data_IF_369731494085
#
_entry.id   IF_369731494085
#
_cell.length_a   1.000
_cell.length_b   1.000
_cell.length_c   1.000
_cell.angle_alpha   90.00
_cell.angle_beta   90.00
_cell.angle_gamma   90.00
#
_symmetry.space_group_name_H-M   'P 1'
#
loop_
_entity.id
_entity.type
_entity.pdbx_description
1 polymer ?
#
# COMPACT_ATOMS: atom_id res chain seq x y z
N UNK A 1 5.92 79.35 -29.50
CA UNK A 1 5.08 78.34 -29.78
C UNK A 1 5.18 77.22 -29.38
N UNK A 2 4.10 76.73 -28.19
CA UNK A 2 4.45 75.04 -27.78
C UNK A 2 4.02 74.22 -27.92
N UNK A 3 4.76 73.04 -28.07
CA UNK A 3 4.13 71.95 -28.80
C UNK A 3 4.70 70.54 -28.25
N UNK A 4 4.18 70.14 -27.08
CA UNK A 4 4.69 69.03 -25.74
C UNK A 4 3.91 68.50 -26.48
N UNK A 5 4.31 66.88 -26.97
CA UNK A 5 3.43 65.81 -27.24
C UNK A 5 3.73 64.93 -26.17
N UNK A 6 2.64 64.90 -24.73
CA UNK A 6 2.74 63.58 -24.17
C UNK A 6 2.80 62.14 -24.30
N UNK A 7 3.90 61.40 -23.79
CA UNK A 7 4.01 60.21 -24.60
C UNK A 7 3.27 59.47 -23.21
N UNK A 8 2.31 59.09 -23.58
CA UNK A 8 1.11 58.35 -22.29
C UNK A 8 1.69 57.02 -22.25
N UNK A 9 2.55 56.71 -21.22
CA UNK A 9 3.42 55.35 -21.30
C UNK A 9 2.10 54.64 -20.40
N UNK A 10 1.57 53.63 -21.32
CA UNK A 10 -0.04 53.02 -20.49
C UNK A 10 0.96 51.43 -19.31
N UNK A 11 1.23 52.48 -18.55
CA UNK A 11 1.66 51.16 -17.19
C UNK A 11 0.33 50.29 -16.93
N UNK A 12 0.69 49.11 -17.98
CA UNK A 12 -0.59 47.93 -17.70
C UNK A 12 0.24 47.77 -16.02
N UNK A 13 -0.61 47.86 -15.14
CA UNK A 13 -0.62 47.46 -14.51
C UNK A 13 -1.21 46.01 -13.64
N UNK A 14 -1.49 45.07 -14.47
CA UNK A 14 -1.59 43.77 -13.86
C UNK A 14 -0.53 43.04 -12.96
N UNK A 15 -1.18 43.87 -11.54
CA UNK A 15 -0.91 43.56 -10.55
C UNK A 15 -0.72 41.72 -10.56
N UNK A 16 0.73 41.32 -10.24
CA UNK A 16 0.99 39.88 -10.30
C UNK A 16 -0.51 39.48 -9.20
N UNK A 17 -0.60 38.27 -9.34
CA UNK A 17 -1.60 37.70 -8.63
C UNK A 17 -0.05 37.41 -7.32
N UNK A 18 -1.14 37.21 -5.98
CA UNK A 18 -0.09 36.69 -4.87
C UNK A 18 0.75 35.48 -5.36
N UNK A 19 2.01 35.11 -4.91
CA UNK A 19 2.79 34.47 -5.75
C UNK A 19 2.13 32.52 -4.84
N UNK A 20 1.41 32.69 -3.97
CA UNK A 20 0.49 31.67 -3.55
C UNK A 20 -0.45 31.24 -4.54
N UNK A 21 -1.02 32.01 -5.54
CA UNK A 21 -2.06 31.96 -6.19
C UNK A 21 -1.46 31.06 -7.72
N UNK A 22 -0.24 31.38 -7.93
CA UNK A 22 0.71 31.52 -8.80
C UNK A 22 0.88 29.12 -9.26
N UNK A 23 0.71 29.08 -7.96
CA UNK A 23 0.25 27.36 -8.14
C UNK A 23 -1.20 27.27 -7.99
N UNK A 24 -2.27 28.13 -8.99
CA UNK A 24 -3.49 27.44 -9.62
C UNK A 24 -3.62 27.69 -10.49
N UNK A 25 -2.30 28.25 -11.15
CA UNK A 25 -2.28 28.63 -13.06
C UNK A 25 -0.84 27.93 -13.41
N UNK A 26 0.14 27.24 -12.45
CA UNK A 26 1.02 27.02 -13.39
C UNK A 26 1.38 25.16 -12.96
N UNK A 27 0.95 24.60 -14.36
CA UNK A 27 0.74 23.49 -14.66
C UNK A 27 2.34 22.39 -14.51
N UNK A 28 2.70 22.80 -13.07
CA UNK A 28 4.40 22.09 -13.05
C UNK A 28 4.86 20.81 -13.06
N UNK A 29 3.86 19.75 -13.82
CA UNK A 29 3.98 18.60 -14.45
C UNK A 29 2.42 17.81 -14.35
N UNK A 30 2.17 17.16 -15.69
CA UNK A 30 0.87 16.66 -15.79
C UNK A 30 1.37 15.57 -14.89
N UNK A 31 0.48 15.26 -13.88
CA UNK A 31 0.64 14.28 -12.93
C UNK A 31 0.00 12.87 -13.81
N UNK A 32 0.82 11.91 -13.72
CA UNK A 32 0.18 10.49 -14.56
C UNK A 32 -0.33 9.61 -13.23
N UNK A 33 -0.90 8.50 -13.96
CA UNK A 33 -1.28 7.50 -12.97
C UNK A 33 0.24 6.82 -12.58
N UNK A 34 1.26 6.92 -13.73
CA UNK A 34 2.31 6.01 -13.68
C UNK A 34 2.99 6.72 -12.53
N UNK A 35 2.86 7.74 -12.66
CA UNK A 35 4.08 8.19 -11.48
C UNK A 35 3.52 7.96 -9.85
N UNK A 36 2.06 7.54 -9.78
CA UNK A 36 1.67 6.86 -8.74
C UNK A 36 2.03 5.91 -8.29
N UNK A 37 2.54 5.13 -9.45
CA UNK A 37 2.61 3.24 -8.66
C UNK A 37 4.15 3.20 -8.80
N UNK A 38 4.09 1.58 -8.51
CA UNK A 38 5.46 1.23 -8.72
C UNK A 38 4.75 -0.50 -9.04
N UNK A 39 5.50 -1.13 -10.45
CA UNK A 39 4.83 -1.91 -10.92
C UNK A 39 6.17 -3.18 -10.16
N UNK A 40 5.34 -4.07 -9.84
CA UNK A 40 6.14 -5.30 -8.95
C UNK A 40 5.81 -6.55 -9.50
N UNK A 41 6.17 -7.19 -10.22
CA UNK A 41 5.43 -8.26 -11.16
C UNK A 41 4.53 -8.49 -11.59
N UNK A 42 3.90 -7.00 -12.43
CA UNK A 42 2.36 -7.02 -12.87
C UNK A 42 1.40 -6.51 -11.60
N UNK A 43 1.94 -5.99 -10.68
CA UNK A 43 1.33 -5.75 -9.75
C UNK A 43 1.60 -4.39 -9.26
N UNK A 44 0.38 -3.28 -9.59
CA UNK A 44 0.87 -1.96 -9.72
C UNK A 44 0.46 -1.45 -8.38
N UNK A 45 1.86 -1.46 -7.45
CA UNK A 45 1.13 -0.87 -6.37
C UNK A 45 1.24 0.87 -6.10
N UNK A 46 1.13 1.41 -5.30
CA UNK A 46 0.56 2.81 -5.19
C UNK A 46 2.16 3.17 -4.47
N UNK A 47 2.61 4.30 -4.83
CA UNK A 47 3.85 4.91 -3.87
C UNK A 47 3.31 5.81 -2.72
N UNK A 48 4.78 5.84 -1.94
CA UNK A 48 4.48 6.63 -0.96
C UNK A 48 3.64 8.16 -0.92
N UNK A 49 3.82 8.58 -1.86
CA UNK A 49 3.53 9.75 -2.73
C UNK A 49 1.91 9.79 -1.97
N UNK A 50 1.24 8.66 -3.07
CA UNK A 50 0.10 8.45 -3.36
C UNK A 50 -0.44 8.40 -1.53
N UNK A 51 0.22 7.20 -1.08
CA UNK A 51 -0.32 7.05 0.19
C UNK A 51 -1.02 8.62 0.98
N UNK A 52 0.76 9.68 0.78
CA UNK A 52 0.79 10.42 1.61
C UNK A 52 -0.64 11.48 1.67
N UNK A 53 -0.80 11.77 0.37
CA UNK A 53 -1.99 12.09 -0.86
C UNK A 53 -3.15 12.22 0.13
N UNK A 54 -3.49 10.36 -0.12
CA UNK A 54 -4.27 9.90 0.66
C UNK A 54 -4.80 10.27 2.17
N UNK A 55 -3.58 10.03 3.11
CA UNK A 55 -3.57 10.49 4.70
C UNK A 55 -4.18 11.77 4.59
N UNK A 56 -3.87 12.56 3.79
CA UNK A 56 -4.15 14.00 4.32
C UNK A 56 -5.92 14.62 3.59
N UNK A 57 -6.22 13.66 2.60
CA UNK A 57 -7.02 13.89 2.34
C UNK A 57 -8.37 13.21 2.95
N UNK A 58 -7.65 12.22 3.78
CA UNK A 58 -8.87 11.45 4.75
C UNK A 58 -8.69 11.83 6.51
N UNK A 59 -7.94 12.58 6.62
CA UNK A 59 -7.28 12.49 7.97
C UNK A 59 -6.71 11.88 8.74
N UNK A 60 -6.22 11.41 8.03
CA UNK A 60 -5.35 9.63 8.72
C UNK A 60 -4.29 9.29 9.36
N UNK A 61 -3.64 11.13 9.24
CA UNK A 61 -1.93 11.23 9.78
C UNK A 61 -2.04 10.21 11.10
N UNK A 62 -3.03 10.68 11.84
CA UNK A 62 -2.56 10.05 13.99
C UNK A 62 -2.72 8.97 14.02
N UNK A 63 -3.64 8.29 12.93
CA UNK A 63 -3.72 6.75 12.83
C UNK A 63 -2.84 6.03 12.09
N UNK A 64 -2.34 6.05 11.53
CA UNK A 64 -1.32 5.81 10.95
C UNK A 64 -0.13 6.05 11.31
N UNK A 65 0.39 6.88 12.30
CA UNK A 65 1.56 7.01 12.95
C UNK A 65 1.09 6.06 14.15
N UNK A 66 0.16 6.26 14.59
CA UNK A 66 -0.21 5.12 15.84
C UNK A 66 0.08 3.77 15.71
N UNK A 67 -0.29 3.32 14.02
CA UNK A 67 -0.25 1.97 13.87
C UNK A 67 1.05 1.87 13.54
N UNK A 68 1.78 2.40 12.50
CA UNK A 68 3.19 2.33 12.34
C UNK A 68 4.02 2.47 13.88
N UNK A 69 3.74 3.06 14.67
CA UNK A 69 4.54 3.22 15.83
C UNK A 69 4.42 1.84 16.76
N UNK A 70 3.15 1.22 16.83
CA UNK A 70 2.86 -0.17 17.64
C UNK A 70 3.48 -1.23 16.34
N UNK A 71 3.59 -0.66 15.52
CA UNK A 71 4.62 -2.04 14.76
C UNK A 71 6.08 -1.80 15.21
N UNK A 72 6.67 -0.77 15.06
CA UNK A 72 7.80 -0.48 15.36
C UNK A 72 8.04 -1.15 16.62
N UNK A 73 7.64 -0.51 18.03
CA UNK A 73 7.32 -1.34 19.13
C UNK A 73 7.11 -2.58 19.62
N UNK A 74 6.69 -3.03 18.34
CA UNK A 74 6.73 -4.93 18.76
C UNK A 74 7.54 -5.40 17.81
N UNK A 75 8.81 -4.96 17.20
CA UNK A 75 9.90 -5.48 16.67
C UNK A 75 9.72 -5.38 15.09
N UNK A 76 8.67 -4.86 14.45
CA UNK A 76 8.36 -4.98 12.90
C UNK A 76 9.56 -3.63 12.17
N UNK A 77 10.56 -4.32 11.76
CA UNK A 77 11.46 -3.61 11.00
C UNK A 77 10.93 -3.28 9.77
N UNK A 78 11.75 -1.94 9.13
CA UNK A 78 11.42 -1.30 8.22
C UNK A 78 11.30 -2.32 6.56
N UNK A 79 11.51 -3.09 6.86
CA UNK A 79 11.65 -3.63 5.17
C UNK A 79 10.28 -4.16 4.68
N UNK A 80 8.86 -4.27 5.57
CA UNK A 80 8.30 -3.97 5.19
C UNK A 80 7.31 -2.55 4.70
N UNK A 81 6.56 -1.87 3.20
CA UNK A 81 6.45 -0.73 3.60
C UNK A 81 4.89 -0.79 3.95
N UNK A 82 4.18 0.36 5.20
CA UNK A 82 3.21 0.52 6.32
C UNK A 82 2.17 0.61 5.13
N UNK A 83 2.64 1.63 4.45
CA UNK A 83 1.37 2.02 2.94
C UNK A 83 1.14 0.92 2.01
N UNK A 84 1.70 -0.94 2.48
CA UNK A 84 1.43 -1.11 1.28
C UNK A 84 0.54 -2.30 2.10
N UNK A 85 1.15 -2.23 3.88
CA UNK A 85 0.65 -3.20 4.62
C UNK A 85 -0.77 -2.77 4.76
N UNK A 86 -1.51 -1.54 4.67
CA UNK A 86 -2.56 -0.83 4.68
C UNK A 86 -3.32 -0.68 3.12
N UNK A 87 -2.22 -1.43 2.26
CA UNK A 87 -3.00 -1.75 0.60
C UNK A 87 -4.67 -2.37 0.63
N UNK A 88 -5.79 -1.92 -0.04
CA UNK A 88 -6.98 -3.19 0.10
C UNK A 88 -6.72 -3.46 -1.37
N UNK A 89 -5.66 -3.64 -2.25
CA UNK A 89 -5.48 -4.31 -3.41
C UNK A 89 -4.93 -3.27 -4.56
N UNK A 90 -4.30 -4.16 -5.15
CA UNK A 90 -3.98 -3.59 -6.83
C UNK A 90 -5.14 -3.55 -8.23
N UNK A 91 -6.14 -3.90 -7.44
CA UNK A 91 -7.26 -3.99 -8.39
C UNK A 91 -8.09 -2.71 -8.25
N UNK A 92 -7.53 -1.89 -6.98
CA UNK A 92 -8.49 -0.28 -6.82
C UNK A 92 -9.22 -0.11 -7.92
N UNK A 93 -8.29 0.62 -8.96
CA UNK A 93 -9.04 1.29 -10.25
C UNK A 93 -10.34 0.17 -10.93
N UNK A 94 -10.64 -0.41 -11.01
CA UNK A 94 -11.96 -0.75 -11.43
C UNK A 94 -12.81 -1.37 -10.19
N UNK A 95 -12.53 -1.16 -9.12
CA UNK A 95 -13.36 -1.61 -7.97
C UNK A 95 -14.45 -0.35 -7.39
N UNK A 96 -14.05 0.97 -8.02
CA UNK A 96 -14.12 2.19 -7.58
C UNK A 96 -14.45 2.36 -5.84
N UNK A 97 -13.53 1.69 -5.08
CA UNK A 97 -13.17 2.29 -3.84
C UNK A 97 -12.06 2.70 -2.86
N UNK A 98 -11.77 3.16 -2.23
CA UNK A 98 -10.75 3.73 -1.70
C UNK A 98 -9.23 2.87 -1.59
N UNK A 99 -8.37 2.98 -2.14
CA UNK A 99 -7.07 2.16 -2.40
C UNK A 99 -6.35 1.17 -0.77
N UNK A 100 -7.06 2.67 0.39
CA UNK A 100 -6.29 2.36 1.10
C UNK A 100 -7.50 2.03 2.57
N UNK A 101 -6.64 1.25 3.06
CA UNK A 101 -7.92 1.36 5.05
C UNK A 101 -7.11 1.67 5.87
N UNK A 102 -7.83 1.90 6.92
CA UNK A 102 -7.20 2.12 8.06
C UNK A 102 -8.31 0.81 9.15
N UNK A 103 -7.37 -0.18 9.35
CA UNK A 103 -8.01 -1.20 10.63
C UNK A 103 -8.45 -0.64 11.65
N UNK A 104 -9.49 -1.78 12.31
CA UNK A 104 -9.76 -1.54 13.32
C UNK A 104 -8.56 -1.75 13.95
N UNK A 105 -8.12 -0.64 15.47
CA UNK A 105 -7.53 -0.97 16.57
C UNK A 105 -7.33 -2.24 17.06
N UNK A 106 -8.34 -2.87 17.29
CA UNK A 106 -8.55 -4.20 17.91
C UNK A 106 -7.18 -5.51 17.22
N UNK A 107 -7.51 -5.61 15.57
CA UNK A 107 -6.93 -6.18 14.43
C UNK A 107 -5.59 -6.21 14.51
N UNK A 108 -4.63 -4.70 14.68
CA UNK A 108 -3.84 -4.46 14.73
C UNK A 108 -2.65 -5.44 15.40
N UNK A 109 -2.67 -6.14 16.77
CA UNK A 109 -2.21 -7.02 17.05
C UNK A 109 -2.12 -8.10 16.49
N UNK A 110 -3.13 -8.54 15.70
CA UNK A 110 -3.07 -9.49 14.48
C UNK A 110 -2.18 -9.31 13.26
N UNK A 111 -2.31 -8.50 12.80
CA UNK A 111 -0.97 -8.08 11.71
C UNK A 111 0.19 -8.52 12.08
N UNK A 112 0.66 -7.83 13.67
CA UNK A 112 1.41 -7.73 13.82
C UNK A 112 2.35 -9.62 14.05
N UNK A 113 1.50 -10.23 14.38
CA UNK A 113 1.89 -11.82 14.35
C UNK A 113 2.31 -12.01 13.44
N UNK A 114 1.43 -11.57 11.69
CA UNK A 114 1.46 -11.81 10.16
C UNK A 114 3.02 -11.30 10.12
N UNK A 115 3.30 -9.69 10.03
CA UNK A 115 4.38 -9.66 9.81
C UNK A 115 5.54 -10.43 10.52
N UNK A 116 5.36 -10.40 11.75
CA UNK A 116 6.66 -11.28 12.52
C UNK A 116 6.28 -12.65 11.60
N UNK A 117 5.71 -13.04 11.92
CA UNK A 117 6.19 -14.37 10.71
C UNK A 117 6.42 -14.24 9.66
N UNK A 118 6.43 -13.47 8.71
CA UNK A 118 6.85 -12.81 7.72
C UNK A 118 8.69 -12.82 7.72
N UNK A 119 8.64 -11.82 8.57
CA UNK A 119 10.22 -10.96 8.98
C UNK A 119 11.25 -12.42 9.55
N UNK A 120 10.43 -13.34 10.33
CA UNK A 120 11.32 -14.66 10.88
C UNK A 120 11.55 -15.67 10.09
N UNK A 121 9.94 -16.06 9.25
CA UNK A 121 10.67 -17.65 8.72
C UNK A 121 10.31 -17.30 6.85
N UNK A 122 10.02 -16.08 6.28
CA UNK A 122 9.70 -16.09 5.18
C UNK A 122 10.81 -15.59 4.49
N UNK A 123 11.02 -14.14 4.97
CA UNK A 123 12.13 -13.23 4.45
C UNK A 123 13.60 -13.73 4.56
N UNK A 124 13.78 -14.80 5.31
CA UNK A 124 15.21 -15.51 5.53
C UNK A 124 15.38 -16.35 4.27
N UNK A 125 14.02 -16.96 3.92
CA UNK A 125 14.22 -18.07 2.80
C UNK A 125 13.99 -17.24 1.55
N UNK A 126 12.89 -16.30 1.22
CA UNK A 126 12.66 -15.70 -0.08
C UNK A 126 13.30 -14.37 -0.34
N UNK A 127 13.81 -13.65 0.61
CA UNK A 127 14.26 -12.68 0.43
C UNK A 127 12.91 -11.39 0.56
N UNK A 128 13.19 -10.12 0.65
CA UNK A 128 12.20 -9.20 0.46
C UNK A 128 10.62 -9.41 -0.12
N UNK A 129 9.79 -9.24 0.52
CA UNK A 129 8.57 -9.43 -0.12
C UNK A 129 7.22 -8.30 -0.10
N UNK A 130 7.02 -8.20 -1.25
CA UNK A 130 6.11 -6.64 -1.29
C UNK A 130 4.42 -6.99 -0.68
N UNK A 131 4.02 -6.27 -0.31
CA UNK A 131 2.79 -6.61 -0.21
C UNK A 131 1.35 -6.01 -1.30
N UNK A 132 0.74 -6.74 -1.74
CA UNK A 132 -0.10 -6.52 -2.87
C UNK A 132 -1.67 -6.71 -2.60
N UNK A 133 -1.84 -6.58 -1.21
CA UNK A 133 -3.28 -6.45 -0.31
C UNK A 133 -3.03 -7.13 1.14
N UNK A 134 -3.37 -6.60 1.94
CA UNK A 134 -4.13 -6.07 3.38
C UNK A 134 -5.03 -5.92 3.20
N UNK A 135 -5.74 -5.48 4.66
CA UNK A 135 -6.99 -5.15 4.83
C UNK A 135 -8.07 -4.86 3.61
N UNK A 136 -9.13 -5.57 3.97
CA UNK A 136 -9.85 -5.51 2.76
C UNK A 136 -11.12 -5.11 3.37
N UNK A 137 -12.17 -3.67 2.81
CA UNK A 137 -13.51 -4.01 3.28
C UNK A 137 -14.07 -5.05 2.76
N UNK A 138 -15.51 -4.95 3.03
CA UNK A 138 -16.60 -5.78 3.31
C UNK A 138 -16.75 -5.85 1.30
N UNK A 139 -17.09 -4.39 0.66
CA UNK A 139 -17.23 -4.08 -0.46
C UNK A 139 -16.31 -4.39 -1.38
N UNK A 140 -14.82 -4.07 -1.34
CA UNK A 140 -13.80 -4.31 -1.67
C UNK A 140 -13.53 -5.79 -2.18
N UNK A 141 -13.59 -6.81 -0.95
CA UNK A 141 -13.57 -8.47 -0.49
C UNK A 141 -14.74 -8.84 -1.90
N UNK A 142 -15.98 -8.14 -1.62
CA UNK A 142 -17.01 -9.04 -2.66
C UNK A 142 -16.60 -8.55 -4.32
N UNK A 143 -16.04 -7.41 -4.53
CA UNK A 143 -15.56 -7.06 -5.74
C UNK A 143 -14.13 -7.76 -6.33
N UNK A 144 -13.83 -7.70 -5.67
CA UNK A 144 -12.47 -8.83 -5.64
C UNK A 144 -12.56 -10.40 -5.61
N UNK A 145 -14.14 -10.60 -5.85
CA UNK A 145 -14.48 -12.22 -5.77
C UNK A 145 -13.90 -12.65 -4.39
N UNK A 146 -13.58 -12.07 -3.06
CA UNK A 146 -12.91 -12.93 -2.19
C UNK A 146 -14.33 -13.72 -0.83
N UNK A 147 -13.73 -14.89 -0.52
CA UNK A 147 -14.58 -15.22 0.38
C UNK A 147 -15.39 -14.54 1.77
N UNK A 148 -16.65 -14.58 2.15
CA UNK A 148 -17.29 -13.97 3.05
C UNK A 148 -16.77 -14.51 4.54
N UNK A 149 -15.83 -15.37 4.35
CA UNK A 149 -14.94 -15.59 5.81
C UNK A 149 -13.30 -15.28 5.56
N UNK A 150 -13.28 -14.21 4.45
CA UNK A 150 -11.63 -13.76 4.07
C UNK A 150 -11.12 -13.22 5.30
N UNK A 151 -9.62 -13.38 4.93
CA UNK A 151 -8.82 -13.55 6.47
C UNK A 151 -8.58 -11.90 6.43
N UNK A 152 -8.44 -11.30 5.07
CA UNK A 152 -8.29 -9.65 4.60
C UNK A 152 -9.55 -9.34 5.22
N UNK A 153 -10.60 -9.38 5.83
CA UNK A 153 -11.81 -8.61 6.69
C UNK A 153 -11.22 -8.48 8.31
N UNK A 154 -10.03 -9.05 8.36
CA UNK A 154 -9.76 -9.00 10.25
C UNK A 154 -8.44 -8.68 10.12
N UNK A 155 -7.79 -7.60 9.19
CA UNK A 155 -5.94 -7.00 8.96
C UNK A 155 -5.20 -8.60 9.64
N UNK A 156 -5.43 -9.39 9.20
CA UNK A 156 -4.73 -10.58 9.46
C UNK A 156 -4.01 -11.17 8.69
N UNK A 157 -4.19 -10.58 7.38
CA UNK A 157 -3.79 -11.52 5.91
C UNK A 157 -2.79 -10.40 5.35
N UNK A 158 -1.99 -11.33 4.58
CA UNK A 158 -1.59 -10.32 3.45
C UNK A 158 -1.51 -11.14 2.19
N UNK A 159 -1.81 -10.81 1.32
CA UNK A 159 -1.11 -11.43 -0.13
C UNK A 159 0.38 -10.65 -0.71
N UNK A 160 1.33 -11.22 -0.72
CA UNK A 160 2.50 -11.20 -1.15
C UNK A 160 2.91 -11.17 -2.75
N UNK A 161 4.12 -10.52 -2.88
CA UNK A 161 5.16 -11.42 -4.09
C UNK A 161 6.68 -11.24 -3.88
N UNK A 162 7.57 -11.83 -4.09
CA UNK A 162 8.55 -11.51 -3.76
C UNK A 162 8.98 -10.04 -4.20
N UNK A 163 10.41 -9.70 -4.17
CA UNK A 163 10.54 -8.39 -4.66
C UNK A 163 11.93 -9.07 -6.04
N UNK A 164 12.95 -10.25 -5.47
CA UNK A 164 13.52 -10.71 -6.42
C UNK A 164 12.83 -11.78 -7.21
N UNK A 165 13.14 -11.71 -8.52
CA UNK A 165 12.90 -12.59 -8.95
C UNK A 165 12.99 -14.22 -8.73
N UNK A 166 12.04 -14.72 -8.65
CA UNK A 166 11.99 -16.37 -8.37
C UNK A 166 10.99 -17.29 -9.02
N UNK A 167 11.55 -18.07 -9.82
CA UNK A 167 10.11 -18.95 -10.17
C UNK A 167 8.90 -19.51 -9.19
N UNK A 168 7.95 -19.43 -9.80
CA UNK A 168 6.53 -19.61 -9.13
C UNK A 168 6.94 -21.20 -8.25
N UNK A 169 7.28 -22.21 -9.10
CA UNK A 169 7.89 -23.63 -8.86
C UNK A 169 8.70 -23.50 -7.49
N UNK A 170 10.01 -22.99 -7.46
CA UNK A 170 10.56 -22.49 -6.13
C UNK A 170 10.40 -21.99 -5.17
N UNK A 171 9.39 -20.73 -5.52
CA UNK A 171 8.57 -20.27 -4.37
C UNK A 171 8.13 -20.91 -3.85
N UNK A 172 6.89 -21.80 -4.14
CA UNK A 172 6.46 -22.81 -3.84
C UNK A 172 6.70 -23.66 -2.63
N UNK A 173 7.93 -24.49 -3.38
CA UNK A 173 8.56 -25.40 -2.43
C UNK A 173 8.92 -24.61 -1.50
N UNK A 174 9.31 -23.22 -1.30
CA UNK A 174 10.42 -22.68 -0.35
C UNK A 174 9.22 -22.63 1.17
N UNK A 175 7.67 -21.60 0.25
CA UNK A 175 6.76 -21.59 0.75
C UNK A 175 6.35 -22.91 1.69
N UNK A 176 5.93 -23.72 1.13
CA UNK A 176 5.36 -25.17 1.98
C UNK A 176 6.20 -25.66 2.85
N UNK A 177 7.82 -25.38 2.68
CA UNK A 177 8.50 -26.02 3.44
C UNK A 177 8.46 -24.95 4.75
N UNK A 178 8.30 -24.07 4.59
CA UNK A 178 8.28 -22.79 5.83
C UNK A 178 6.90 -23.23 6.42
N UNK A 179 5.85 -23.51 5.74
CA UNK A 179 4.72 -23.90 6.52
C UNK A 179 4.49 -24.97 6.80
N UNK A 180 4.98 -25.99 6.36
CA UNK A 180 5.32 -27.53 7.37
C UNK A 180 5.83 -27.62 8.66
N UNK A 181 6.85 -26.56 8.64
CA UNK A 181 7.98 -26.70 9.86
C UNK A 181 7.75 -25.64 10.72
N UNK A 182 6.89 -24.39 10.54
CA UNK A 182 6.25 -23.43 11.44
C UNK A 182 5.05 -23.30 11.73
N UNK A 183 4.69 -23.40 10.47
CA UNK A 183 2.96 -22.82 10.20
C UNK A 183 2.06 -23.26 10.87
N UNK A 184 1.79 -24.41 11.88
CA UNK A 184 1.04 -24.75 13.10
C UNK A 184 1.73 -24.04 14.35
N UNK A 185 2.71 -24.13 14.60
CA UNK A 185 2.78 -23.26 15.85
C UNK A 185 2.43 -21.84 15.89
N UNK A 186 2.47 -21.18 14.91
CA UNK A 186 1.99 -19.79 14.57
C UNK A 186 0.59 -19.69 13.89
N UNK A 187 -0.19 -20.78 13.94
CA UNK A 187 -1.39 -20.64 13.32
C UNK A 187 -1.46 -19.88 12.10
N UNK A 188 -1.01 -20.51 11.03
CA UNK A 188 -0.82 -20.05 9.53
C UNK A 188 -1.43 -20.72 8.58
N UNK A 189 -2.19 -19.54 7.69
CA UNK A 189 -2.95 -19.80 6.34
C UNK A 189 -2.07 -19.58 5.30
N UNK A 190 -1.66 -20.76 4.42
CA UNK A 190 -1.20 -20.34 3.39
C UNK A 190 -1.83 -20.63 2.44
N UNK A 191 -2.14 -19.50 1.28
CA UNK A 191 -2.61 -19.60 0.14
C UNK A 191 -1.68 -19.03 -0.93
N UNK A 192 -1.62 -20.39 -2.26
CA UNK A 192 -0.54 -20.00 -3.02
C UNK A 192 -1.21 -20.13 -4.51
N UNK A 193 -1.02 -18.74 -5.41
CA UNK A 193 -1.38 -18.39 -6.78
C UNK A 193 -0.90 -19.28 -7.97
N UNK A 194 -1.75 -18.89 -9.14
CA UNK A 194 -0.96 -19.30 -10.03
C UNK A 194 0.34 -18.75 -10.92
N UNK A 195 0.70 -17.57 -9.84
CA UNK A 195 1.71 -16.68 -10.34
C UNK A 195 2.47 -16.86 -9.02
N UNK A 196 3.66 -16.10 -9.09
CA UNK A 196 4.57 -15.89 -7.78
C UNK A 196 3.72 -14.86 -6.64
N UNK A 197 2.59 -14.75 -6.53
CA UNK A 197 2.00 -13.96 -5.70
C UNK A 197 1.65 -15.55 -4.31
N UNK A 198 1.00 -15.00 -3.38
CA UNK A 198 0.73 -15.93 -2.26
C UNK A 198 0.36 -15.28 -0.81
N UNK A 199 -0.71 -15.66 -0.72
CA UNK A 199 -1.33 -15.36 0.63
C UNK A 199 -0.80 -15.90 2.01
N UNK A 200 -0.43 -15.28 2.94
CA UNK A 200 0.05 -15.63 4.56
C UNK A 200 -0.90 -14.63 5.69
N UNK A 201 -1.98 -15.33 6.57
CA UNK A 201 -2.25 -15.18 7.75
C UNK A 201 -1.97 -15.78 8.97
N UNK A 202 -1.96 -14.89 10.02
CA UNK A 202 -1.80 -15.98 11.37
C UNK A 202 -3.56 -15.82 12.17
N UNK A 203 -4.19 -16.20 11.73
CA UNK A 203 -5.88 -16.25 11.97
C UNK A 203 -6.55 -17.65 11.52
N UNK A 204 -5.54 -18.58 11.23
CA UNK A 204 -6.23 -19.92 10.94
C UNK A 204 -5.16 -20.64 10.43
N UNK A 205 -4.58 -21.89 10.40
CA UNK A 205 -3.81 -22.98 10.69
C UNK A 205 -4.56 -23.84 9.40
N UNK A 206 -3.99 -23.41 7.77
CA UNK A 206 -4.66 -23.95 6.45
C UNK A 206 -3.71 -23.87 5.39
N UNK A 207 -3.50 -24.34 4.43
CA UNK A 207 -2.67 -24.67 3.32
C UNK A 207 -4.18 -24.56 2.19
N UNK A 208 -4.15 -24.02 1.04
CA UNK A 208 -4.75 -24.03 -0.04
C UNK A 208 -4.28 -23.91 -1.96
#
# INVERSE_FOLDING_TARGET
MYGSILITLALSTTQPYPEKFEKLYTEETEITYDDLVVDVHGYKVPTRSAFRGWMLLNHAQDQVKAIGQQLKDNGITQSMPLHLVLLQGTDWAMSNTTLFTLPNKKHVPKMINTLKYIQQYIEPEIGIVIPVSGERTDIYNKQAGGALRSKHLEFCALDLVPANDITRENLHVKLKKIHAEFGQKNNVGLGLYSGVRFHIDTCGFRQW
#
